data_IF_513766775397
#
_entry.id   IF_513766775397
#
_cell.length_a   1.000
_cell.length_b   1.000
_cell.length_c   1.000
_cell.angle_alpha   90.00
_cell.angle_beta   90.00
_cell.angle_gamma   90.00
#
_symmetry.space_group_name_H-M   'P 1'
#
loop_
_entity.id
_entity.type
_entity.pdbx_description
1 polymer ?
#
# COMPACT_ATOMS: atom_id res chain seq x y z
N UNK A 1 -23.94 -23.26 -3.08
CA UNK A 1 -22.76 -22.51 -4.00
C UNK A 1 -22.51 -20.95 -3.65
N UNK A 2 -23.37 -20.25 -4.23
CA UNK A 2 -22.80 -19.10 -4.38
C UNK A 2 -22.58 -18.72 -2.59
N UNK A 3 -23.07 -18.98 -1.48
CA UNK A 3 -22.32 -18.49 -0.34
C UNK A 3 -21.01 -19.33 0.29
N UNK A 4 -21.05 -20.20 -0.89
CA UNK A 4 -19.43 -21.38 0.18
C UNK A 4 -18.32 -20.52 -0.71
N UNK A 5 -18.68 -19.81 -2.29
CA UNK A 5 -17.80 -18.88 -2.78
C UNK A 5 -17.28 -17.85 -2.36
N UNK A 6 -18.22 -17.26 -1.72
CA UNK A 6 -17.99 -15.87 -1.30
C UNK A 6 -17.38 -16.35 0.20
N UNK A 7 -17.59 -17.26 0.72
CA UNK A 7 -16.61 -17.71 2.05
C UNK A 7 -15.15 -18.16 1.89
N UNK A 8 -15.13 -18.79 0.48
CA UNK A 8 -13.75 -18.73 -0.66
C UNK A 8 -12.51 -17.68 -0.17
N UNK A 9 -13.36 -16.41 -0.37
CA UNK A 9 -12.98 -15.16 -0.98
C UNK A 9 -13.27 -14.67 0.20
N UNK A 10 -13.72 -14.50 1.06
CA UNK A 10 -13.16 -13.99 2.50
C UNK A 10 -12.09 -14.78 3.22
N UNK A 11 -11.53 -16.24 2.64
CA UNK A 11 -10.73 -16.65 3.25
C UNK A 11 -9.56 -16.81 2.75
N UNK A 12 -9.43 -16.17 1.23
CA UNK A 12 -8.91 -15.45 0.39
C UNK A 12 -8.04 -14.22 1.20
N UNK A 13 -8.64 -13.21 1.44
CA UNK A 13 -8.92 -11.77 1.90
C UNK A 13 -7.96 -12.30 3.32
N UNK A 14 -8.30 -12.91 4.18
CA UNK A 14 -7.83 -13.14 5.37
C UNK A 14 -6.35 -13.88 5.08
N UNK A 15 -5.76 -14.60 4.49
CA UNK A 15 -4.89 -15.28 4.26
C UNK A 15 -3.54 -14.46 3.16
N UNK A 16 -3.87 -13.27 2.64
CA UNK A 16 -3.28 -12.62 2.00
C UNK A 16 -2.83 -11.43 3.14
N UNK A 17 -3.95 -10.96 3.72
CA UNK A 17 -3.82 -10.26 5.18
C UNK A 17 -2.78 -10.71 6.31
N UNK A 18 -2.49 -11.97 6.68
CA UNK A 18 -1.83 -12.66 7.04
C UNK A 18 0.28 -13.15 6.69
N UNK A 19 -0.05 -13.15 5.28
CA UNK A 19 1.21 -13.13 4.94
C UNK A 19 1.29 -12.76 3.10
N UNK A 20 0.92 -11.56 3.15
CA UNK A 20 0.88 -10.74 1.94
C UNK A 20 1.76 -10.71 0.86
N UNK A 21 3.65 -10.77 1.42
CA UNK A 21 4.58 -11.51 0.78
C UNK A 21 4.70 -12.89 -0.21
N UNK A 22 3.99 -13.72 0.53
CA UNK A 22 3.51 -14.54 0.25
C UNK A 22 2.74 -14.78 -0.97
N UNK A 23 1.52 -14.08 -0.97
CA UNK A 23 0.35 -14.02 -1.62
C UNK A 23 0.43 -13.04 -3.09
N UNK A 24 1.51 -12.15 -2.60
CA UNK A 24 1.81 -11.27 -3.69
C UNK A 24 3.20 -11.96 -5.21
N UNK A 25 3.77 -13.05 -4.37
CA UNK A 25 4.38 -14.07 -5.39
C UNK A 25 3.76 -15.12 -5.83
N UNK A 26 2.32 -15.23 -5.24
CA UNK A 26 1.87 -16.74 -5.96
C UNK A 26 0.84 -15.46 -7.17
N UNK A 27 0.28 -14.68 -6.89
CA UNK A 27 -0.57 -13.80 -7.51
C UNK A 27 0.97 -13.60 -8.81
N UNK A 28 2.00 -12.71 -8.83
CA UNK A 28 3.07 -12.55 -9.80
C UNK A 28 2.96 -14.47 -10.40
N UNK A 29 3.43 -15.29 -9.96
CA UNK A 29 3.66 -16.37 -10.44
C UNK A 29 2.18 -17.01 -11.43
N UNK A 30 1.34 -16.23 -11.05
CA UNK A 30 -0.78 -16.64 -11.62
C UNK A 30 -0.92 -15.85 -12.89
N UNK A 31 -0.36 -14.73 -12.20
CA UNK A 31 -1.05 -13.34 -13.16
C UNK A 31 -0.31 -12.72 -14.38
N UNK A 32 1.11 -12.68 -13.72
CA UNK A 32 2.29 -12.02 -13.96
C UNK A 32 2.34 -10.71 -13.93
N UNK A 33 1.77 -10.18 -12.68
CA UNK A 33 1.43 -8.85 -12.21
C UNK A 33 2.72 -8.81 -11.07
N UNK A 34 3.67 -8.09 -11.23
CA UNK A 34 4.78 -8.25 -10.25
C UNK A 34 4.45 -8.03 -8.59
N UNK A 35 5.19 -8.76 -8.11
CA UNK A 35 4.70 -8.96 -6.71
C UNK A 35 4.83 -7.79 -5.88
N UNK A 36 5.72 -7.20 -6.24
CA UNK A 36 5.68 -5.34 -5.73
C UNK A 36 4.51 -4.40 -5.88
N UNK A 37 4.33 -4.77 -6.72
CA UNK A 37 2.99 -3.82 -7.37
C UNK A 37 1.57 -4.35 -6.35
N UNK A 38 1.01 -5.81 -6.46
CA UNK A 38 0.17 -6.24 -5.84
C UNK A 38 0.60 -6.15 -4.36
N UNK A 39 2.09 -6.24 -3.94
CA UNK A 39 2.37 -5.75 -2.63
C UNK A 39 1.88 -4.42 -2.19
N UNK A 40 2.49 -3.39 -2.88
CA UNK A 40 1.88 -1.69 -3.08
C UNK A 40 0.42 -1.24 -3.35
N UNK A 41 -0.34 -2.52 -3.66
CA UNK A 41 -1.61 -1.93 -3.33
C UNK A 41 -2.63 -2.69 -2.10
N UNK A 42 -2.36 -3.90 -1.96
CA UNK A 42 -2.85 -5.08 -1.04
C UNK A 42 -2.02 -5.18 0.16
N UNK A 43 -0.79 -5.26 0.31
CA UNK A 43 0.28 -4.84 1.40
C UNK A 43 -0.51 -4.14 3.15
N UNK A 44 0.55 -4.57 3.88
CA UNK A 44 0.19 -3.27 4.97
C UNK A 44 0.52 -1.99 4.60
N UNK A 45 -0.62 -0.92 4.94
CA UNK A 45 -0.26 -0.04 4.61
C UNK A 45 -0.46 0.87 3.11
N UNK A 46 -0.91 -0.21 2.38
CA UNK A 46 -1.73 -0.21 0.81
C UNK A 46 -2.30 0.50 0.45
N UNK A 47 -2.55 0.70 -0.88
CA UNK A 47 -3.36 1.52 -1.43
C UNK A 47 -5.02 1.32 -1.70
N UNK A 48 -4.91 0.07 -1.66
CA UNK A 48 -6.16 -0.39 -1.42
C UNK A 48 -6.92 -1.25 -0.78
N UNK A 49 -8.35 -1.07 -0.22
CA UNK A 49 -8.22 -2.34 0.70
C UNK A 49 -9.34 -3.40 0.01
N UNK A 50 -9.20 -4.74 0.05
CA UNK A 50 -10.06 -5.94 -0.29
C UNK A 50 -11.18 -5.83 0.08
N UNK A 51 -11.90 -5.03 0.20
CA UNK A 51 -13.38 -4.98 1.03
C UNK A 51 -14.20 -5.78 0.27
N UNK A 52 -15.27 -6.47 0.72
CA UNK A 52 -16.06 -7.50 0.40
C UNK A 52 -17.93 -6.46 0.65
N UNK A 53 -17.68 -5.59 0.63
CA UNK A 53 -19.00 -4.55 1.32
C UNK A 53 -19.28 -4.38 0.30
N UNK A 54 -21.00 -3.96 -0.12
CA UNK A 54 -20.90 -2.97 -1.01
C UNK A 54 -21.42 -1.43 -0.65
N UNK A 55 -20.25 -1.13 -0.22
CA UNK A 55 -20.11 0.34 0.67
C UNK A 55 -21.03 1.70 -0.32
N UNK A 56 -21.78 2.62 0.36
CA UNK A 56 -22.36 3.72 -0.24
C UNK A 56 -21.87 3.78 -1.72
N UNK A 57 -20.38 4.53 -1.57
CA UNK A 57 -19.77 5.02 -2.79
C UNK A 57 -19.66 3.88 -3.55
N UNK A 58 -19.67 2.46 -3.56
CA UNK A 58 -19.84 1.24 -4.51
C UNK A 58 -20.56 1.32 -5.21
N UNK A 59 -22.16 1.35 -4.74
CA UNK A 59 -23.09 1.67 -4.88
C UNK A 59 -23.46 2.75 -5.82
N UNK A 60 -23.29 4.14 -5.69
CA UNK A 60 -23.04 4.94 -6.52
C UNK A 60 -22.30 4.90 -7.93
N UNK A 61 -20.92 4.96 -7.42
CA UNK A 61 -20.18 4.04 -8.50
C UNK A 61 -20.85 3.34 -9.52
N UNK A 62 -21.81 2.36 -9.46
CA UNK A 62 -22.48 1.24 -9.93
C UNK A 62 -23.69 1.92 -10.49
N UNK A 63 -24.27 2.48 -9.95
CA UNK A 63 -25.34 3.68 -10.98
C UNK A 63 -24.92 4.40 -11.74
N UNK A 64 -23.58 4.89 -11.63
CA UNK A 64 -23.40 6.10 -12.72
C UNK A 64 -22.47 5.64 -13.47
N UNK A 65 -21.61 4.57 -13.82
CA UNK A 65 -21.50 3.66 -14.00
C UNK A 65 -23.08 2.79 -15.42
N UNK A 66 -23.43 2.62 -15.27
CA UNK A 66 -24.99 2.29 -15.57
C UNK A 66 -25.46 3.68 -16.70
N UNK A 67 -25.36 4.48 -16.27
CA UNK A 67 -25.91 5.87 -16.29
C UNK A 67 -24.69 6.37 -17.44
N UNK A 68 -24.08 5.87 -17.57
CA UNK A 68 -22.60 6.46 -18.20
C UNK A 68 -22.67 5.67 -19.82
N UNK A 69 -23.11 4.42 -19.11
CA UNK A 69 -23.20 3.51 -20.74
C UNK A 69 -24.55 3.74 -21.44
N UNK A 70 -25.22 3.97 -20.66
CA UNK A 70 -26.30 4.77 -21.48
C UNK A 70 -26.77 6.06 -22.16
N UNK A 71 -25.22 6.94 -21.43
CA UNK A 71 -25.05 8.38 -22.08
C UNK A 71 -24.15 7.85 -23.62
N UNK A 72 -23.55 7.05 -23.30
CA UNK A 72 -22.43 6.59 -24.57
C UNK A 72 -23.53 5.46 -25.58
N UNK A 73 -24.73 5.40 -25.50
CA UNK A 73 -25.48 4.50 -26.44
C UNK A 73 -24.65 3.25 -26.38
N UNK A 74 -24.35 2.43 -25.40
CA UNK A 74 -23.73 1.39 -25.51
C UNK A 74 -24.27 0.42 -24.81
N UNK A 75 -25.90 1.05 -24.37
CA UNK A 75 -27.08 -0.06 -23.71
C UNK A 75 -28.36 1.18 -24.16
N UNK A 76 -29.59 0.63 -24.61
CA UNK A 76 -30.74 0.89 -24.48
C UNK A 76 -31.87 0.60 -23.72
N UNK A 77 -30.59 -0.46 -23.15
CA UNK A 77 -31.74 -0.99 -21.91
C UNK A 77 -31.70 0.01 -20.72
N UNK A 78 -32.95 0.31 -19.69
CA UNK A 78 -32.90 0.92 -18.40
C UNK A 78 -32.46 -0.11 -17.52
N UNK A 79 -31.56 -0.09 -16.99
CA UNK A 79 -30.56 -1.36 -15.66
C UNK A 79 -31.51 -0.11 -13.99
N UNK A 80 -32.11 -1.09 -13.55
CA UNK A 80 -32.03 -0.70 -12.30
C UNK A 80 -31.08 -1.49 -11.21
N UNK A 81 -29.98 -0.64 -10.98
CA UNK A 81 -29.02 -0.98 -10.03
C UNK A 81 -29.16 -1.85 -9.00
N UNK A 82 -30.49 -1.75 -8.46
CA UNK A 82 -30.86 -2.30 -6.92
C UNK A 82 -31.42 -3.77 -7.17
N UNK A 83 -31.81 -4.23 -8.70
CA UNK A 83 -32.10 -5.60 -9.43
C UNK A 83 -30.73 -6.23 -9.72
N UNK A 84 -29.92 -5.65 -9.56
CA UNK A 84 -28.29 -6.11 -9.65
C UNK A 84 -27.53 -6.04 -8.00
N UNK A 85 -28.01 -5.41 -7.47
CA UNK A 85 -27.28 -5.68 -6.14
C UNK A 85 -27.77 -6.08 -5.21
N UNK A 86 -27.46 -7.22 -4.47
CA UNK A 86 -27.69 -7.66 -3.56
C UNK A 86 -26.75 -8.40 -2.49
N UNK A 87 -27.01 -7.78 -1.03
CA UNK A 87 -25.98 -8.47 -0.45
C UNK A 87 -26.15 -9.27 0.60
N UNK A 88 -27.80 -10.09 0.69
CA UNK A 88 -28.04 -10.96 1.16
C UNK A 88 -26.74 -12.26 1.42
N UNK A 89 -26.58 -12.70 0.20
CA UNK A 89 -25.26 -13.90 -0.06
C UNK A 89 -23.59 -13.32 0.65
N UNK A 90 -23.53 -11.83 0.82
CA UNK A 90 -22.56 -11.97 1.12
C UNK A 90 -22.54 -11.43 2.75
N UNK A 91 -23.39 -11.12 3.32
CA UNK A 91 -24.13 -10.91 4.67
C UNK A 91 -23.99 -12.31 5.15
N UNK A 92 -24.54 -13.41 4.58
CA UNK A 92 -24.47 -15.08 5.05
C UNK A 92 -23.56 -15.50 4.93
N UNK A 93 -22.49 -14.98 4.14
CA UNK A 93 -21.30 -15.88 4.40
C UNK A 93 -20.33 -14.92 5.04
N UNK A 94 -20.54 -13.93 5.42
CA UNK A 94 -19.81 -13.47 6.65
C UNK A 94 -20.18 -13.37 8.13
N UNK A 95 -21.68 -13.66 8.40
CA UNK A 95 -22.23 -14.89 9.53
C UNK A 95 -21.04 -16.14 9.42
N UNK A 96 -21.47 -16.47 8.44
CA UNK A 96 -21.17 -18.00 8.83
C UNK A 96 -19.27 -18.57 8.97
N UNK A 97 -18.71 -17.22 8.67
CA UNK A 97 -17.41 -16.68 8.84
C UNK A 97 -17.24 -16.59 9.78
N UNK A 98 -18.27 -15.99 10.92
CA UNK A 98 -17.77 -15.09 12.35
C UNK A 98 -17.46 -14.05 12.29
N UNK A 99 -17.83 -12.98 11.00
CA UNK A 99 -17.53 -11.72 10.82
C UNK A 99 -18.89 -10.41 10.51
N UNK A 100 -18.70 -9.68 11.08
CA UNK A 100 -19.70 -9.02 11.19
C UNK A 100 -19.62 -8.15 9.44
N UNK A 101 -20.53 -8.15 8.88
CA UNK A 101 -20.76 -7.26 7.36
C UNK A 101 -20.75 -5.61 8.14
N UNK A 102 -21.81 -5.47 9.11
CA UNK A 102 -22.04 -4.14 9.11
C UNK A 102 -21.19 -3.33 9.85
N UNK A 103 -20.19 -3.73 10.65
CA UNK A 103 -19.04 -3.30 11.10
C UNK A 103 -17.48 -3.07 9.65
N UNK A 104 -17.71 -4.69 9.06
CA UNK A 104 -16.85 -3.84 7.75
C UNK A 104 -17.55 -3.16 7.04
N UNK A 105 -18.78 -2.73 7.19
CA UNK A 105 -19.20 -1.64 5.95
C UNK A 105 -19.03 -0.59 6.84
N UNK A 106 -18.68 -0.47 8.13
CA UNK A 106 -18.17 1.07 7.82
C UNK A 106 -16.45 1.11 8.41
N UNK A 107 -16.25 0.02 8.06
CA UNK A 107 -14.40 0.35 8.03
C UNK A 107 -13.94 0.66 6.83
N UNK A 108 -13.11 1.68 6.66
CA UNK A 108 -12.46 2.29 5.29
C UNK A 108 -10.18 1.95 6.00
N UNK A 109 -10.77 1.47 7.25
CA UNK A 109 -9.15 1.51 7.35
C UNK A 109 -8.44 0.59 6.48
N UNK A 110 -6.43 0.99 5.95
CA UNK A 110 -6.16 0.40 4.96
C UNK A 110 -5.44 -0.83 6.22
N UNK A 111 -5.14 -2.30 5.18
CA UNK A 111 -4.30 -3.06 6.30
C UNK A 111 -2.96 -3.03 6.97
N UNK A 112 -2.93 -2.94 8.67
CA UNK A 112 -2.53 -2.18 9.39
C UNK A 112 -1.22 -2.85 9.24
N UNK A 113 0.28 -2.12 9.70
CA UNK A 113 1.35 -2.50 9.67
C UNK A 113 1.55 -3.20 11.09
N UNK A 114 1.95 -3.95 11.38
CA UNK A 114 2.60 -4.77 12.71
C UNK A 114 4.10 -5.29 12.73
N UNK A 115 5.05 -4.18 12.92
CA UNK A 115 6.44 -4.61 12.62
C UNK A 115 7.16 -4.12 13.44
N UNK A 116 8.42 -4.75 13.59
CA UNK A 116 9.76 -3.58 14.51
C UNK A 116 10.49 -3.10 13.40
N UNK A 117 11.11 -2.14 13.83
CA UNK A 117 12.34 -1.65 13.12
C UNK A 117 13.25 -2.97 12.48
N UNK A 118 13.82 -2.85 11.27
CA UNK A 118 14.91 -3.91 11.17
C UNK A 118 16.63 -3.26 11.81
N UNK A 119 16.57 -2.06 12.00
CA UNK A 119 17.93 -1.85 12.49
C UNK A 119 17.62 -1.66 14.38
N UNK A 120 16.77 -0.84 14.57
CA UNK A 120 16.91 -1.11 16.01
C UNK A 120 15.66 -1.83 16.86
N UNK A 121 15.06 -2.52 15.89
CA UNK A 121 14.68 -4.20 16.34
C UNK A 121 13.50 -2.94 17.56
N UNK A 122 12.85 -2.33 17.69
CA UNK A 122 12.00 -1.30 18.55
C UNK A 122 10.43 -1.87 17.49
N UNK A 123 9.20 -1.75 18.38
CA UNK A 123 8.04 -1.78 17.63
C UNK A 123 7.70 -0.13 16.72
N UNK A 124 7.50 -0.29 15.97
CA UNK A 124 7.20 0.93 14.97
C UNK A 124 5.67 1.50 15.13
N UNK A 125 5.67 3.03 15.61
CA UNK A 125 4.43 2.99 15.73
C UNK A 125 3.99 4.59 15.12
N UNK A 126 4.81 4.89 14.67
CA UNK A 126 4.84 5.97 13.01
C UNK A 126 4.76 5.57 12.48
N UNK A 127 3.82 5.78 11.29
CA UNK A 127 3.43 5.12 9.73
C UNK A 127 3.95 6.31 8.73
N UNK A 128 4.23 7.71 9.08
CA UNK A 128 4.33 8.56 8.12
C UNK A 128 5.68 8.21 7.43
N UNK A 129 6.17 8.02 7.66
CA UNK A 129 7.72 8.31 7.34
C UNK A 129 8.16 6.91 6.90
N UNK A 130 7.38 5.54 7.33
CA UNK A 130 7.74 4.29 7.28
C UNK A 130 8.38 3.67 5.87
N UNK A 131 9.53 3.14 5.79
CA UNK A 131 10.12 2.62 4.58
C UNK A 131 10.40 1.11 4.91
N UNK A 132 10.14 0.66 3.14
CA UNK A 132 9.74 -0.96 3.26
C UNK A 132 11.36 -1.14 2.39
N UNK A 133 11.96 -2.14 2.76
CA UNK A 133 12.67 -2.69 1.47
C UNK A 133 12.54 -4.35 1.46
N UNK A 134 12.07 -4.91 0.39
CA UNK A 134 11.93 -6.13 -0.12
C UNK A 134 13.51 -6.73 -0.94
N UNK A 135 14.03 -7.36 -0.08
CA UNK A 135 15.18 -7.96 -0.72
C UNK A 135 14.52 -9.47 -1.75
N UNK A 136 15.60 -9.23 -2.80
CA UNK A 136 15.23 -10.17 -3.81
C UNK A 136 15.03 -12.34 -3.45
N UNK A 137 16.23 -11.96 -2.76
CA UNK A 137 16.25 -13.20 -1.81
C UNK A 137 15.53 -13.14 -0.85
N UNK A 138 14.54 -12.19 -0.11
CA UNK A 138 14.30 -12.77 1.01
C UNK A 138 12.47 -12.80 0.96
N UNK A 139 11.81 -13.48 1.54
CA UNK A 139 10.70 -13.88 1.51
C UNK A 139 9.61 -12.85 2.47
N UNK A 140 10.33 -11.90 3.16
CA UNK A 140 9.48 -11.12 3.96
C UNK A 140 10.64 -9.27 3.80
N UNK A 141 9.37 -8.59 3.87
CA UNK A 141 9.45 -7.33 3.81
C UNK A 141 10.53 -6.53 4.87
N UNK A 142 11.97 -5.76 4.62
CA UNK A 142 11.89 -4.93 6.68
C UNK A 142 11.48 -4.23 5.96
N UNK A 143 11.02 -3.73 7.26
CA UNK A 143 10.43 -2.60 7.67
C UNK A 143 11.21 -1.71 8.30
N UNK A 144 11.33 0.03 8.29
CA UNK A 144 12.31 1.11 8.64
C UNK A 144 11.59 1.81 9.01
N UNK A 145 11.77 2.74 10.50
CA UNK A 145 11.17 3.71 10.79
C UNK A 145 11.10 4.49 10.08
N UNK A 146 12.09 5.06 9.24
CA UNK A 146 12.05 6.41 8.61
C UNK A 146 13.18 5.65 7.28
N UNK A 147 12.61 6.50 6.07
CA UNK A 147 13.81 6.58 5.05
C UNK A 147 15.14 6.53 4.76
N UNK A 148 15.44 6.99 5.74
CA UNK A 148 17.08 7.35 6.27
C UNK A 148 17.71 6.14 6.21
N UNK A 149 17.06 5.64 7.35
CA UNK A 149 17.47 4.53 7.96
C UNK A 149 17.54 3.01 7.11
N UNK A 150 16.06 3.32 5.79
CA UNK A 150 16.29 2.18 4.98
C UNK A 150 17.45 2.57 4.11
N UNK A 151 17.41 3.75 3.88
CA UNK A 151 18.36 3.91 2.29
C UNK A 151 19.30 3.36 2.63
N UNK A 152 20.37 4.11 4.07
CA UNK A 152 21.72 3.17 4.87
C UNK A 152 21.52 1.98 4.77
N UNK A 153 20.51 1.30 5.26
CA UNK A 153 20.81 0.12 5.33
C UNK A 153 20.93 -0.85 3.35
N UNK A 154 19.80 -0.35 2.84
CA UNK A 154 20.40 -0.65 1.30
C UNK A 154 21.35 -0.28 1.08
N UNK A 155 21.97 1.06 1.08
CA UNK A 155 22.98 1.33 0.76
C UNK A 155 24.27 0.00 0.68
N UNK A 156 24.34 -0.37 2.45
CA UNK A 156 24.88 -1.16 3.03
C UNK A 156 24.97 -3.01 1.87
N UNK A 157 23.35 -3.00 2.29
CA UNK A 157 22.96 -4.44 1.15
C UNK A 157 23.94 -4.20 -0.12
N UNK A 158 23.59 -2.97 -1.02
CA UNK A 158 24.15 -3.10 -2.29
C UNK A 158 25.37 -3.36 -2.40
N UNK A 159 26.35 -2.84 -1.48
CA UNK A 159 27.91 -2.75 -1.38
C UNK A 159 28.27 -4.16 -1.29
N UNK A 160 27.52 -5.60 -0.58
CA UNK A 160 27.63 -5.90 -0.15
C UNK A 160 27.08 -7.60 -1.35
N UNK A 161 26.32 -7.00 -2.57
CA UNK A 161 26.27 -7.60 -3.83
C UNK A 161 24.10 -7.85 -3.37
N UNK A 162 23.66 -7.76 -2.61
CA UNK A 162 22.24 -7.78 -2.36
C UNK A 162 21.83 -6.79 -3.45
N UNK A 163 20.36 -7.40 -3.49
CA UNK A 163 19.28 -6.86 -4.96
C UNK A 163 18.09 -6.58 -3.91
N UNK A 164 17.47 -5.05 -4.31
CA UNK A 164 16.19 -4.95 -3.42
C UNK A 164 15.31 -5.19 -4.83
N UNK A 165 14.64 -6.25 -4.63
CA UNK A 165 13.12 -6.25 -5.23
C UNK A 165 12.41 -5.10 -5.40
N UNK A 166 12.10 -4.30 -4.61
CA UNK A 166 11.91 -3.05 -4.61
C UNK A 166 12.23 -2.45 -3.21
N UNK A 167 11.47 -1.06 -3.11
CA UNK A 167 11.84 0.07 -1.93
C UNK A 167 10.81 0.82 -1.90
N UNK A 168 9.81 0.76 -1.15
CA UNK A 168 8.51 1.53 -0.86
C UNK A 168 8.70 2.65 0.45
N UNK A 169 8.28 2.95 0.09
CA UNK A 169 7.97 5.14 0.95
C UNK A 169 6.63 5.61 1.11
N UNK A 170 6.39 6.16 2.34
CA UNK A 170 5.02 6.86 1.74
C UNK A 170 5.54 8.29 1.45
N UNK A 171 4.11 8.88 0.96
CA UNK A 171 3.88 10.15 0.39
C UNK A 171 3.55 10.56 1.73
N UNK A 172 4.20 11.99 2.51
CA UNK A 172 3.91 12.45 4.16
C UNK A 172 2.73 12.91 4.03
N UNK A 173 2.21 13.81 2.77
CA UNK A 173 0.95 14.53 3.30
C UNK A 173 -0.45 13.58 3.70
N UNK A 174 0.24 12.74 2.88
CA UNK A 174 -1.66 11.62 2.23
C UNK A 174 -1.25 10.13 2.78
N UNK A 175 0.13 9.98 3.55
CA UNK A 175 0.34 8.69 3.70
C UNK A 175 0.07 7.36 2.70
N UNK A 176 0.40 8.15 1.30
CA UNK A 176 0.02 6.84 0.27
C UNK A 176 1.23 6.20 0.12
N UNK A 177 1.12 5.08 -0.14
CA UNK A 177 2.44 4.01 -0.43
C UNK A 177 3.19 4.24 -1.99
N UNK A 178 4.32 4.31 -1.89
CA UNK A 178 4.96 4.41 -2.98
C UNK A 178 6.02 3.34 -3.76
N UNK A 179 6.69 3.39 -5.17
CA UNK A 179 7.57 3.14 -5.06
C UNK A 179 8.63 4.35 -4.65
N UNK A 180 9.90 3.97 -4.18
CA UNK A 180 10.58 4.88 -3.60
C UNK A 180 11.68 5.77 -4.70
N UNK A 181 11.58 4.38 -5.70
CA UNK A 181 12.01 5.50 -7.04
C UNK A 181 11.45 6.46 -7.87
N UNK A 182 9.95 6.34 -7.94
CA UNK A 182 9.04 7.09 -8.11
C UNK A 182 8.63 8.61 -7.04
N UNK A 183 8.98 8.70 -6.06
CA UNK A 183 9.10 9.66 -4.88
C UNK A 183 10.03 10.70 -5.38
N UNK A 184 10.13 11.68 -4.68
CA UNK A 184 10.32 12.69 -4.82
C UNK A 184 10.68 12.92 -3.33
N UNK A 185 12.07 13.61 -2.98
CA UNK A 185 12.45 13.89 -1.51
C UNK A 185 12.83 14.96 -0.75
N UNK A 186 12.70 15.26 0.30
CA UNK A 186 13.34 16.68 1.21
C UNK A 186 14.16 16.12 1.97
N UNK A 187 15.36 16.44 1.96
CA UNK A 187 16.56 16.06 3.06
C UNK A 187 16.51 17.82 3.96
N UNK A 188 16.62 17.35 4.85
CA UNK A 188 16.78 18.76 6.08
C UNK A 188 18.38 19.00 6.28
N UNK A 189 18.30 19.48 7.38
CA UNK A 189 19.75 19.79 7.59
C UNK A 189 20.04 18.92 8.70
N UNK A 190 19.66 18.25 9.08
CA UNK A 190 19.61 16.84 10.04
C UNK A 190 20.04 15.75 9.38
N UNK A 191 19.73 15.50 8.25
CA UNK A 191 19.90 14.65 7.49
C UNK A 191 18.58 13.84 7.39
N UNK A 192 18.03 14.41 7.81
CA UNK A 192 16.42 13.13 7.89
C UNK A 192 16.03 13.81 6.13
N UNK A 193 14.92 12.12 5.76
CA UNK A 193 14.70 12.12 4.52
C UNK A 193 12.66 12.06 4.66
N UNK A 194 12.11 12.76 4.14
CA UNK A 194 10.31 13.04 3.83
C UNK A 194 10.21 13.01 2.62
N UNK A 195 9.64 11.83 2.18
CA UNK A 195 8.94 11.23 0.91
C UNK A 195 7.80 11.92 0.38
N UNK A 196 7.58 12.53 -0.67
CA UNK A 196 6.50 13.19 -1.01
C UNK A 196 6.21 12.46 -2.78
N UNK A 197 4.93 12.17 -3.07
CA UNK A 197 4.07 11.72 -4.26
C UNK A 197 4.87 12.90 -5.61
N UNK A 198 4.58 14.00 -4.92
CA UNK A 198 4.44 15.69 -6.41
C UNK A 198 5.54 16.42 -5.86
N UNK A 199 6.69 16.68 -6.51
CA UNK A 199 7.71 17.35 -6.59
C UNK A 199 7.00 18.83 -5.85
N UNK A 200 5.90 19.40 -6.42
CA UNK A 200 5.47 20.72 -5.94
C UNK A 200 5.28 20.69 -3.97
N UNK A 201 4.81 19.82 -4.02
CA UNK A 201 4.81 19.74 -2.44
C UNK A 201 5.61 19.04 -1.58
N UNK A 202 7.13 18.73 -2.16
CA UNK A 202 8.51 18.55 -1.52
C UNK A 202 8.97 19.77 -1.79
N UNK A 203 8.58 20.55 -2.69
CA UNK A 203 9.49 22.13 -3.34
C UNK A 203 8.91 23.13 -1.83
N UNK A 204 7.33 23.24 -1.84
CA UNK A 204 6.45 23.80 -0.21
C UNK A 204 7.37 23.43 0.49
N UNK A 205 7.15 22.02 1.12
CA UNK A 205 8.07 21.54 2.25
C UNK A 205 9.39 21.72 2.56
N UNK A 206 10.30 21.98 1.58
CA UNK A 206 11.55 22.16 1.72
C UNK A 206 11.79 23.46 1.56
N UNK A 207 10.87 24.40 1.15
CA UNK A 207 11.04 26.39 1.50
C UNK A 207 10.76 26.05 3.33
N UNK A 208 10.06 25.73 4.17
CA UNK A 208 9.39 25.71 5.28
C UNK A 208 10.25 24.94 6.56
N UNK A 209 11.48 23.92 5.75
CA UNK A 209 12.39 23.73 6.91
C UNK A 209 13.75 24.02 6.11
N UNK A 210 13.83 24.80 5.54
CA UNK A 210 15.27 24.96 4.40
C UNK A 210 15.83 23.50 4.14
N UNK A 211 14.80 22.76 3.61
CA UNK A 211 15.57 21.95 3.44
C UNK A 211 16.10 21.88 1.33
N UNK A 212 16.62 20.45 1.57
CA UNK A 212 17.01 20.52 -0.08
C UNK A 212 15.91 19.29 -0.74
N UNK A 213 15.44 20.02 -2.12
CA UNK A 213 14.24 18.60 -2.68
C UNK A 213 15.89 17.83 -3.52
N UNK A 214 15.40 16.62 -3.33
CA UNK A 214 16.31 15.72 -4.30
C UNK A 214 15.40 14.40 -5.17
N UNK A 215 16.22 14.18 -5.96
CA UNK A 215 15.30 12.58 -6.49
C UNK A 215 15.59 10.95 -5.49
N UNK A 216 15.51 10.03 -5.88
CA UNK A 216 15.89 9.06 -5.23
C UNK A 216 17.58 9.06 -4.73
N UNK A 217 18.09 8.59 -5.95
CA UNK A 217 19.65 8.34 -6.29
C UNK A 217 20.06 9.57 -4.99
N UNK A 218 20.38 10.57 -5.09
CA UNK A 218 20.68 11.42 -4.56
C UNK A 218 20.19 10.97 -2.85
N UNK A 219 18.65 10.70 -2.87
CA UNK A 219 18.34 10.74 -1.01
C UNK A 219 19.11 9.39 -0.99
N UNK A 220 19.18 8.49 -1.51
CA UNK A 220 19.62 6.90 -1.04
C UNK A 220 21.89 7.19 -0.86
N UNK A 221 22.05 8.42 -1.56
CA UNK A 221 23.92 8.21 -1.65
C UNK A 221 23.87 9.48 0.32
N UNK A 222 23.10 9.86 -0.02
CA UNK A 222 22.81 11.31 1.36
C UNK A 222 22.47 10.41 2.45
N UNK A 223 21.83 9.27 2.86
CA UNK A 223 21.81 8.33 3.67
C UNK A 223 22.49 8.05 4.33
N UNK A 224 23.40 7.73 3.29
CA UNK A 224 24.56 6.41 4.09
C UNK A 224 25.98 7.41 4.65
N UNK A 225 26.02 8.50 4.03
CA UNK A 225 26.60 9.59 4.98
C UNK A 225 26.05 10.52 6.05
N UNK A 226 25.10 10.33 6.03
CA UNK A 226 24.33 10.84 7.82
C UNK A 226 23.98 9.69 8.47
N UNK A 227 24.05 8.55 8.80
CA UNK A 227 23.90 7.62 9.24
C UNK A 227 25.87 7.48 9.48
N UNK A 228 26.50 7.56 8.98
CA UNK A 228 27.77 7.59 9.28
C UNK A 228 28.20 8.58 9.86
N UNK A 229 27.64 9.62 10.29
CA UNK A 229 28.09 11.10 10.99
C UNK A 229 27.21 11.12 12.33
N UNK A 230 26.18 9.72 12.56
CA UNK A 230 25.44 10.15 13.82
C UNK A 230 26.25 9.13 14.72
#
# INVERSE_FOLDING_TARGET
MVVAYLRAAIEANRLIAQDPEKYSLLIQKTTGIEAPVDYLYHGPLGLQTRDLTWKPEYRQATATAIETLKLLKKTDVDLDVNTFIDDRYIRQAFKESGLDYDAALKNYAKQPLVANDAVTGKPIRDFNDVAQVWLDNEAKVRNYASADEAFAALGKIEQSGGKARAVFVHDHPSGLKLFANQAWYVKDAHGAITAFLLKAGADQYAQQLSGAVVDYAAAKTGAAQAVASR
#
